data_IF_595756637731
#
_entry.id   IF_595756637731
#
_cell.length_a   1.000
_cell.length_b   1.000
_cell.length_c   1.000
_cell.angle_alpha   90.00
_cell.angle_beta   90.00
_cell.angle_gamma   90.00
#
_symmetry.space_group_name_H-M   'P 1'
#
loop_
_entity.id
_entity.type
_entity.pdbx_description
1 polymer ?
#
# COMPACT_ATOMS: atom_id res chain seq x y z
N UNK A 1 -16.87 26.51 17.05
CA UNK A 1 -17.20 26.33 15.45
C UNK A 1 -16.05 25.18 14.41
N UNK A 2 -16.09 23.95 15.18
CA UNK A 2 -15.04 22.98 14.37
C UNK A 2 -14.91 22.89 13.37
N UNK A 3 -15.12 24.16 12.25
CA UNK A 3 -14.61 23.59 11.16
C UNK A 3 -15.12 23.52 9.86
N UNK A 4 -15.77 24.29 8.99
CA UNK A 4 -16.77 23.91 7.60
C UNK A 4 -15.51 22.78 6.70
N UNK A 5 -16.95 21.52 6.36
CA UNK A 5 -16.04 20.62 5.30
C UNK A 5 -14.62 21.03 4.16
N UNK A 6 -13.94 20.70 4.99
CA UNK A 6 -12.51 20.89 4.41
C UNK A 6 -12.50 19.42 2.62
N UNK A 7 -13.82 19.12 2.29
CA UNK A 7 -13.58 18.79 0.74
C UNK A 7 -12.39 18.79 0.13
N UNK A 8 -11.34 17.74 -0.30
CA UNK A 8 -10.09 18.14 -1.31
C UNK A 8 -10.41 16.83 -2.10
N UNK A 9 -10.11 17.34 -3.61
CA UNK A 9 -10.03 16.34 -4.73
C UNK A 9 -8.98 16.61 -5.45
N UNK A 10 -7.58 15.52 -5.85
CA UNK A 10 -6.83 15.26 -6.72
C UNK A 10 -7.11 14.24 -7.87
N UNK A 11 -6.67 15.50 -9.03
CA UNK A 11 -6.73 14.74 -10.29
C UNK A 11 -5.22 13.60 -10.46
N UNK A 12 -5.36 12.84 -10.74
CA UNK A 12 -4.03 12.08 -11.20
C UNK A 12 -3.92 12.55 -12.96
N UNK A 13 -2.89 12.00 -13.37
CA UNK A 13 -2.16 12.45 -14.68
C UNK A 13 -3.14 11.43 -15.80
N UNK A 14 -3.16 12.14 -16.29
CA UNK A 14 -4.07 11.26 -17.60
C UNK A 14 -3.33 9.66 -17.99
N UNK A 15 -4.51 8.68 -17.73
CA UNK A 15 -4.29 7.25 -17.70
C UNK A 15 -3.62 6.78 -17.01
N UNK A 16 -3.57 7.33 -15.69
CA UNK A 16 -3.25 6.76 -14.50
C UNK A 16 -4.44 6.91 -13.19
N UNK A 17 -4.58 5.46 -12.76
CA UNK A 17 -5.95 5.68 -11.89
C UNK A 17 -5.49 4.75 -10.57
N UNK A 18 -6.35 5.13 -9.37
CA UNK A 18 -6.02 4.47 -8.20
C UNK A 18 -6.31 3.34 -8.48
N UNK A 19 -5.41 2.58 -7.63
CA UNK A 19 -5.37 0.96 -7.93
C UNK A 19 -5.56 0.59 -6.14
N UNK A 20 -5.34 0.88 -5.10
CA UNK A 20 -5.88 0.41 -3.54
C UNK A 20 -5.63 2.02 -2.97
N UNK A 21 -6.23 2.31 -1.60
CA UNK A 21 -5.79 3.24 -0.93
C UNK A 21 -5.75 3.14 0.34
N UNK A 22 -4.89 3.60 1.26
CA UNK A 22 -4.88 3.55 2.88
C UNK A 22 -5.04 4.84 3.46
N UNK A 23 -5.42 4.90 5.36
CA UNK A 23 -5.70 5.75 5.39
C UNK A 23 -4.89 5.76 6.72
N UNK A 24 -3.60 6.60 7.20
CA UNK A 24 -3.23 6.21 8.04
C UNK A 24 -3.20 7.67 9.37
N UNK A 25 -2.42 7.59 10.52
CA UNK A 25 -3.12 8.80 11.49
C UNK A 25 -2.60 10.20 10.67
N UNK A 26 -2.05 10.26 10.13
CA UNK A 26 -1.70 11.73 9.40
C UNK A 26 -1.24 11.79 7.26
N UNK A 27 -1.58 10.72 6.83
CA UNK A 27 -1.73 10.96 5.61
C UNK A 27 -2.36 9.50 5.30
N UNK A 28 -2.86 9.90 3.56
CA UNK A 28 -3.64 8.80 2.89
C UNK A 28 -2.04 8.59 1.91
N UNK A 29 -2.23 7.49 1.83
CA UNK A 29 -1.31 6.58 0.73
C UNK A 29 -2.23 6.26 -0.28
N UNK A 30 -1.71 6.44 -1.81
CA UNK A 30 -2.55 5.78 -2.84
C UNK A 30 -1.35 4.85 -4.04
N UNK A 31 -1.73 3.53 -3.91
CA UNK A 31 -0.88 2.90 -4.92
C UNK A 31 -1.99 3.36 -6.22
N UNK A 32 -1.15 2.98 -7.33
CA UNK A 32 -1.74 3.27 -8.76
C UNK A 32 -1.56 2.36 -10.14
N UNK A 33 -2.26 2.44 -10.91
CA UNK A 33 -2.09 1.43 -12.19
C UNK A 33 -0.77 1.84 -12.84
N UNK A 34 -0.33 3.07 -12.78
CA UNK A 34 1.52 3.76 -13.08
C UNK A 34 2.46 3.08 -12.06
N UNK A 35 1.83 2.10 -11.59
CA UNK A 35 3.29 1.60 -10.53
C UNK A 35 3.68 2.91 -9.61
N UNK A 36 3.11 3.92 -9.17
CA UNK A 36 3.34 5.01 -8.71
C UNK A 36 2.84 4.72 -7.07
N UNK A 37 3.26 4.97 -5.87
CA UNK A 37 2.70 5.16 -4.59
C UNK A 37 3.30 7.15 -4.20
N UNK A 38 1.23 7.19 -3.69
CA UNK A 38 1.25 8.64 -3.68
C UNK A 38 1.00 8.98 -2.36
N UNK A 39 1.74 9.63 -1.53
CA UNK A 39 1.19 10.02 -0.11
C UNK A 39 1.00 11.23 0.14
N UNK A 40 -0.16 11.42 0.39
CA UNK A 40 -0.53 12.89 0.51
C UNK A 40 -0.68 13.40 2.47
N UNK A 41 -1.31 14.43 2.83
CA UNK A 41 -1.47 14.77 4.06
C UNK A 41 -3.24 14.53 4.11
N UNK A 42 -3.75 14.38 5.64
CA UNK A 42 -4.96 14.61 5.27
C UNK A 42 -5.75 15.76 4.93
N UNK A 43 -4.94 16.77 4.32
CA UNK A 43 -5.64 17.75 3.35
C UNK A 43 -5.09 18.09 2.29
N UNK A 44 -4.90 17.25 1.60
CA UNK A 44 -4.19 16.96 0.26
C UNK A 44 -3.47 17.45 -0.10
N UNK A 45 -2.48 17.99 0.66
CA UNK A 45 -1.12 18.40 0.12
C UNK A 45 0.12 16.86 -0.25
N UNK A 46 0.68 17.01 -1.11
CA UNK A 46 1.49 15.99 -1.88
C UNK A 46 2.77 15.89 -1.17
N UNK A 47 3.04 14.86 -0.29
CA UNK A 47 4.09 14.52 0.57
C UNK A 47 5.10 13.66 -0.19
N UNK A 48 5.07 12.64 -0.54
CA UNK A 48 6.05 12.13 -1.00
C UNK A 48 5.72 11.10 -2.21
N UNK A 49 5.81 11.04 -3.84
CA UNK A 49 6.04 9.91 -4.52
C UNK A 49 7.32 9.32 -5.18
N UNK A 50 6.68 8.27 -5.19
CA UNK A 50 7.98 6.86 -5.60
C UNK A 50 7.78 5.72 -6.30
N UNK A 51 8.43 5.10 -6.81
CA UNK A 51 7.74 3.68 -7.50
C UNK A 51 8.29 2.76 -6.57
N UNK A 52 7.35 2.06 -6.44
CA UNK A 52 7.66 0.64 -5.35
C UNK A 52 8.79 -0.33 -6.54
N UNK A 53 9.40 -0.89 -5.84
CA UNK A 53 10.06 -1.87 -6.26
C UNK A 53 9.24 -3.29 -6.71
N UNK A 54 8.24 -3.61 -5.93
CA UNK A 54 7.22 -4.48 -6.08
C UNK A 54 6.30 -4.72 -7.15
N UNK A 55 6.42 -4.80 -8.39
CA UNK A 55 5.74 -3.93 -9.10
C UNK A 55 4.52 -5.71 -10.04
N UNK A 56 3.64 -5.30 -10.42
CA UNK A 56 2.53 -4.17 -10.61
C UNK A 56 1.82 -3.99 -8.39
N UNK A 57 1.93 -3.14 -8.51
CA UNK A 57 0.87 -3.14 -6.74
C UNK A 57 -0.23 -4.07 -6.72
N UNK A 58 -0.92 -4.59 -5.66
CA UNK A 58 -2.00 -5.12 -5.70
C UNK A 58 -2.59 -4.52 -4.79
N UNK A 59 -2.27 -4.38 -3.32
CA UNK A 59 -2.80 -3.51 -2.63
C UNK A 59 -2.27 -2.88 -1.21
N UNK A 60 -2.41 -2.23 -0.47
CA UNK A 60 -1.88 -1.17 0.75
C UNK A 60 -2.99 -1.10 1.74
N UNK A 61 -2.15 -1.07 3.15
CA UNK A 61 -2.88 -0.70 4.50
C UNK A 61 -2.27 -0.22 5.45
N UNK A 62 -2.72 0.53 6.36
CA UNK A 62 -2.32 1.28 7.51
C UNK A 62 -2.61 1.46 8.80
N UNK A 63 -1.88 1.59 9.65
CA UNK A 63 -2.20 1.75 11.22
C UNK A 63 -1.19 2.56 11.78
N UNK A 64 -1.74 3.39 12.54
CA UNK A 64 -0.85 4.46 12.84
C UNK A 64 -0.05 5.20 11.67
N UNK A 65 1.01 5.43 11.24
CA UNK A 65 1.75 6.16 10.47
C UNK A 65 2.58 4.86 9.78
N UNK A 66 2.41 3.53 10.01
CA UNK A 66 2.87 1.96 9.14
C UNK A 66 2.09 2.12 8.07
N UNK A 67 2.81 2.07 6.88
CA UNK A 67 1.99 1.41 5.93
C UNK A 67 2.54 0.30 5.10
N UNK A 68 1.67 -0.77 4.81
CA UNK A 68 2.16 -2.06 4.49
C UNK A 68 1.61 -1.79 2.81
N UNK A 69 2.40 -1.91 1.90
CA UNK A 69 2.53 -2.32 0.78
C UNK A 69 2.65 -3.73 0.28
N UNK A 70 1.75 -4.08 -0.85
CA UNK A 70 1.95 -5.43 -1.18
C UNK A 70 2.09 -5.20 -3.09
N UNK A 71 2.55 -5.85 -3.74
CA UNK A 71 2.80 -5.74 -4.87
C UNK A 71 3.44 -7.38 -5.37
N UNK A 72 3.24 -7.72 -7.19
CA UNK A 72 3.92 -9.22 -7.37
C UNK A 72 5.06 -8.97 -7.50
N UNK A 73 5.90 -9.73 -7.12
CA UNK A 73 7.76 -9.50 -7.32
C UNK A 73 8.31 -10.45 -8.12
N UNK A 74 9.05 -11.07 -8.40
CA UNK A 74 9.54 -12.22 -9.88
C UNK A 74 8.63 -13.49 -9.86
N UNK A 75 8.68 -13.99 -10.76
CA UNK A 75 8.08 -15.46 -11.21
C UNK A 75 8.63 -16.69 -10.86
N UNK A 76 8.87 -17.38 -9.43
CA UNK A 76 8.99 -18.26 -9.77
C UNK A 76 9.14 -19.79 -10.11
N UNK A 77 9.62 -20.91 -10.10
CA UNK A 77 9.83 -21.82 -11.15
C UNK A 77 8.32 -22.59 -11.35
N UNK A 78 7.36 -22.33 -10.45
CA UNK A 78 6.56 -23.02 -10.67
C UNK A 78 5.65 -22.05 -11.86
N UNK A 79 5.73 -20.67 -11.74
CA UNK A 79 5.23 -19.45 -12.92
C UNK A 79 4.12 -18.75 -12.26
N UNK A 80 4.28 -18.84 -11.09
CA UNK A 80 3.48 -17.99 -10.66
C UNK A 80 4.24 -16.55 -9.86
N UNK A 81 3.87 -15.40 -10.00
CA UNK A 81 4.23 -14.88 -9.33
C UNK A 81 4.30 -14.85 -7.68
N UNK A 82 5.77 -14.21 -6.72
CA UNK A 82 5.42 -14.69 -5.37
C UNK A 82 5.02 -12.66 -5.02
N UNK A 83 4.35 -12.40 -4.35
CA UNK A 83 3.81 -11.42 -3.48
C UNK A 83 4.84 -10.85 -2.69
N UNK A 84 5.20 -9.70 -2.51
CA UNK A 84 6.43 -9.37 -1.96
C UNK A 84 5.28 -8.32 -1.04
N UNK A 85 6.20 -7.69 0.57
CA UNK A 85 5.18 -6.91 1.14
C UNK A 85 6.47 -5.70 1.12
N UNK A 86 6.25 -4.49 1.52
CA UNK A 86 7.16 -3.77 2.27
C UNK A 86 6.25 -2.77 3.76
N UNK A 87 6.77 -3.00 4.59
CA UNK A 87 6.24 -2.12 5.71
C UNK A 87 7.19 -1.18 5.81
N UNK A 88 6.93 0.14 5.46
CA UNK A 88 7.32 1.10 6.47
C UNK A 88 6.21 2.83 7.59
N UNK A 89 6.99 3.19 8.10
CA UNK A 89 6.64 3.91 8.77
C UNK A 89 7.03 5.35 7.68
N UNK A 90 5.60 5.86 7.51
CA UNK A 90 5.58 7.13 6.13
C UNK A 90 6.50 8.44 6.79
N UNK A 91 5.69 8.56 8.11
CA UNK A 91 6.22 9.45 8.84
C UNK A 91 7.66 9.82 9.38
N UNK A 92 8.25 9.03 9.39
CA UNK A 92 9.82 8.96 9.85
C UNK A 92 10.55 8.69 8.83
N UNK A 93 10.30 8.21 7.68
CA UNK A 93 11.06 7.46 6.54
C UNK A 93 11.89 6.13 7.26
N UNK A 94 10.97 5.48 7.92
CA UNK A 94 11.70 4.02 8.59
C UNK A 94 10.92 2.70 7.85
N UNK A 95 12.03 2.29 7.33
CA UNK A 95 11.33 0.62 6.94
C UNK A 95 11.81 -0.17 7.44
N UNK A 96 10.70 -1.16 8.10
CA UNK A 96 10.63 -2.03 8.81
C UNK A 96 10.75 -3.71 8.57
N UNK A 97 10.24 -3.88 7.46
CA UNK A 97 10.23 -4.44 5.72
C UNK A 97 10.59 -4.27 4.76
N UNK A 98 10.96 -4.92 3.81
CA UNK A 98 11.58 -4.39 2.33
C UNK A 98 11.24 -5.59 1.18
N UNK A 99 10.53 -5.45 0.66
CA UNK A 99 10.23 -6.67 -0.35
C UNK A 99 10.48 -8.30 0.54
N UNK A 100 9.91 -8.17 1.69
CA UNK A 100 9.68 -9.29 2.41
C UNK A 100 8.58 -10.67 1.73
N UNK A 101 9.01 -11.67 1.40
CA UNK A 101 7.91 -12.81 0.94
C UNK A 101 6.85 -12.92 1.35
N UNK A 102 5.51 -12.77 1.03
CA UNK A 102 4.63 -13.24 1.65
C UNK A 102 3.91 -14.79 1.89
N UNK A 103 4.45 -15.03 2.90
CA UNK A 103 4.14 -16.86 2.99
C UNK A 103 2.51 -17.25 3.00
N UNK A 104 1.99 -17.28 1.53
CA UNK A 104 0.86 -17.69 1.06
C UNK A 104 1.24 -19.21 0.63
N UNK A 105 0.16 -20.29 1.38
CA UNK A 105 0.02 -21.69 1.05
C UNK A 105 0.00 -21.85 -0.65
N UNK A 106 0.71 -22.64 -1.26
CA UNK A 106 0.84 -23.15 -2.73
C UNK A 106 -0.79 -23.21 -3.23
N UNK A 107 -0.94 -22.15 -4.33
CA UNK A 107 -2.15 -21.95 -5.01
C UNK A 107 -3.15 -20.97 -4.78
N UNK A 108 -2.57 -20.22 -3.27
CA UNK A 108 -3.74 -20.01 -2.86
C UNK A 108 -3.49 -18.23 -3.26
N UNK A 109 -4.56 -17.22 -2.99
CA UNK A 109 -5.09 -15.96 -3.65
C UNK A 109 -4.73 -15.20 -2.01
N UNK A 110 -4.02 -13.98 -1.93
CA UNK A 110 -4.40 -12.56 -1.31
C UNK A 110 -5.76 -12.50 -0.98
N UNK A 111 -6.74 -12.68 -0.38
CA UNK A 111 -8.39 -12.21 0.07
C UNK A 111 -8.56 -10.59 0.54
N UNK A 112 -7.61 -10.79 1.38
CA UNK A 112 -7.58 -9.45 2.86
C UNK A 112 -6.07 -9.41 3.42
N UNK A 113 -6.00 -8.27 3.32
CA UNK A 113 -4.75 -7.73 4.64
C UNK A 113 -5.24 -6.49 5.23
N UNK A 114 -4.73 -6.58 6.31
CA UNK A 114 -5.08 -5.24 7.31
C UNK A 114 -4.27 -5.26 8.84
N UNK A 115 -4.39 -4.12 9.69
CA UNK A 115 -3.45 -4.13 10.90
C UNK A 115 -4.73 -4.72 11.80
N UNK A 116 -4.15 -5.48 12.90
CA UNK A 116 -4.91 -5.87 13.99
C UNK A 116 -4.13 -4.84 15.03
N UNK A 117 -4.33 -5.02 16.51
CA UNK A 117 -3.83 -4.78 17.81
C UNK A 117 -2.30 -5.03 18.14
N UNK A 118 -1.90 -6.17 17.07
CA UNK A 118 -0.68 -6.78 17.35
C UNK A 118 -0.24 -7.41 16.22
N UNK A 119 -0.36 -6.46 14.93
CA UNK A 119 0.53 -6.40 14.20
C UNK A 119 -0.52 -6.59 12.55
N UNK A 120 0.41 -7.17 11.34
CA UNK A 120 0.16 -7.30 10.06
C UNK A 120 -1.21 -8.72 10.15
N UNK A 121 -2.22 -8.56 9.63
CA UNK A 121 -2.79 -9.80 9.78
C UNK A 121 -3.45 -10.22 8.20
N UNK A 122 -3.22 -11.55 7.37
CA UNK A 122 -3.37 -11.94 6.36
C UNK A 122 -4.34 -13.44 5.85
N UNK A 123 -5.16 -12.97 5.19
CA UNK A 123 -6.22 -13.49 5.18
C UNK A 123 -6.85 -14.71 3.38
N UNK A 124 -5.58 -15.68 3.61
CA UNK A 124 -5.70 -16.53 2.24
C UNK A 124 -6.98 -17.15 1.84
N UNK A 125 -7.19 -17.09 0.75
CA UNK A 125 -8.07 -17.77 -0.37
C UNK A 125 -7.86 -18.99 -0.73
N UNK A 126 -7.60 -20.00 -0.78
CA UNK A 126 -7.51 -21.40 -1.66
C UNK A 126 -8.38 -21.34 -3.14
#
# INVERSE_FOLDING_TARGET
MWTQRHDWRIQLPKDEHVLAMSLSESFVTVTTTANYVRVYTLFGLPYRVYRPKNTPMVTCASWKDYVLTMGNGPVGADGYTKLLCTIENVKTDTICQNEDTVALPDGATLKSVFFSDSGVCLHPKP
#
